data_IF_351405318942
#
_entry.id   IF_351405318942
#
_cell.length_a   1.000
_cell.length_b   1.000
_cell.length_c   1.000
_cell.angle_alpha   90.00
_cell.angle_beta   90.00
_cell.angle_gamma   90.00
#
_symmetry.space_group_name_H-M   'P 1'
#
loop_
_entity.id
_entity.type
_entity.pdbx_description
1 polymer ?
#
# COMPACT_ATOMS: atom_id res chain seq x y z
N UNK A 1 -8.44 4.03 -19.90
CA UNK A 1 -7.12 4.39 -19.40
C UNK A 1 -7.62 3.75 -17.66
N UNK A 2 -6.31 3.74 -17.07
CA UNK A 2 -6.25 3.56 -15.74
C UNK A 2 -6.53 4.19 -14.83
N UNK A 3 -7.61 3.91 -13.89
CA UNK A 3 -7.26 5.09 -12.84
C UNK A 3 -6.25 5.02 -11.92
N UNK A 4 -5.85 6.36 -11.16
CA UNK A 4 -5.06 6.04 -10.19
C UNK A 4 -5.42 5.08 -9.28
N UNK A 5 -6.27 4.86 -8.68
CA UNK A 5 -6.46 3.72 -7.90
C UNK A 5 -6.10 2.19 -8.60
N UNK A 6 -6.60 2.20 -9.57
CA UNK A 6 -6.16 1.12 -10.60
C UNK A 6 -4.37 0.69 -9.99
N UNK A 7 -4.06 2.13 -10.48
CA UNK A 7 -2.94 1.75 -10.87
C UNK A 7 -1.96 1.30 -9.29
N UNK A 8 -2.25 1.82 -8.52
CA UNK A 8 -1.66 2.39 -7.25
C UNK A 8 -2.22 0.55 -6.47
N UNK A 9 -2.83 0.11 -6.61
CA UNK A 9 -3.18 -1.12 -6.04
C UNK A 9 -3.40 -2.36 -7.01
N UNK A 10 -2.52 -1.98 -8.15
CA UNK A 10 -2.50 -3.39 -8.71
C UNK A 10 -1.24 -4.15 -8.19
N UNK A 11 0.15 -3.62 -7.44
CA UNK A 11 0.79 -3.98 -6.91
C UNK A 11 0.16 -4.85 -5.66
N UNK A 12 -1.38 -5.19 -5.67
CA UNK A 12 -1.60 -6.16 -4.55
C UNK A 12 -2.73 -7.19 -5.20
N UNK A 13 -2.95 -7.13 -6.79
CA UNK A 13 -4.03 -7.79 -7.12
C UNK A 13 -3.34 -8.76 -8.05
N UNK A 14 -1.93 -8.81 -8.20
CA UNK A 14 -1.47 -9.27 -8.82
C UNK A 14 -1.21 -10.78 -8.16
N UNK A 15 -1.46 -11.98 -9.14
CA UNK A 15 -1.18 -13.51 -8.77
C UNK A 15 0.42 -13.94 -8.55
N UNK A 16 1.26 -13.28 -8.19
CA UNK A 16 2.55 -13.41 -8.03
C UNK A 16 2.81 -12.05 -6.89
N UNK A 17 1.80 -11.32 -6.70
CA UNK A 17 2.65 -10.35 -5.66
C UNK A 17 2.77 -10.33 -4.16
N UNK A 18 1.77 -11.76 -3.44
CA UNK A 18 2.27 -11.74 -2.28
C UNK A 18 2.18 -12.90 -2.33
N UNK A 19 3.54 -13.95 -1.57
CA UNK A 19 3.45 -14.99 -1.40
C UNK A 19 3.20 -15.65 0.04
N UNK A 20 2.78 -14.87 1.13
CA UNK A 20 2.43 -15.42 2.34
C UNK A 20 0.78 -15.10 2.56
N UNK A 21 0.38 -16.32 2.81
CA UNK A 21 -1.57 -15.75 3.09
C UNK A 21 -1.75 -15.03 4.06
N UNK A 22 -0.75 -14.52 5.12
CA UNK A 22 -1.47 -13.65 6.09
C UNK A 22 -1.46 -12.10 5.46
N UNK A 23 -0.70 -11.87 4.08
CA UNK A 23 -0.21 -10.37 3.58
C UNK A 23 -1.39 -10.33 2.33
N UNK A 24 -1.92 -11.55 1.93
CA UNK A 24 -3.19 -11.81 0.84
C UNK A 24 -4.30 -10.95 1.42
N UNK A 25 -4.47 -11.44 2.83
CA UNK A 25 -5.54 -10.71 3.72
C UNK A 25 -5.57 -9.40 4.09
N UNK A 26 -4.28 -9.06 4.05
CA UNK A 26 -4.06 -7.81 4.39
C UNK A 26 -4.29 -6.58 3.25
N UNK A 27 -3.64 -7.19 1.97
CA UNK A 27 -4.08 -6.49 0.56
C UNK A 27 -5.15 -6.46 0.03
N UNK A 28 -6.03 -7.57 0.38
CA UNK A 28 -7.79 -7.21 0.11
C UNK A 28 -8.12 -6.34 0.85
N UNK A 29 -7.62 -6.14 2.31
CA UNK A 29 -8.54 -5.62 3.18
C UNK A 29 -8.13 -3.85 2.83
N UNK A 30 -7.24 -3.78 2.07
CA UNK A 30 -6.31 -2.46 1.74
C UNK A 30 -7.57 -2.06 1.13
N UNK A 31 -7.64 -3.12 0.17
CA UNK A 31 -8.26 -2.46 -1.11
C UNK A 31 -10.01 -2.10 -1.19
N UNK A 32 -10.73 -3.07 -0.17
CA UNK A 32 -11.98 -2.30 0.40
C UNK A 32 -11.72 -1.41 1.30
N UNK A 33 -10.68 -0.83 1.97
CA UNK A 33 -10.90 0.39 2.44
C UNK A 33 -10.39 1.76 2.01
N UNK A 34 -9.96 1.30 0.94
CA UNK A 34 -8.71 2.38 0.24
C UNK A 34 -10.27 3.55 -0.29
N UNK A 35 -11.20 3.25 -0.59
CA UNK A 35 -11.96 4.56 -0.70
C UNK A 35 -12.41 5.52 0.37
N UNK A 36 -12.07 4.95 1.65
CA UNK A 36 -12.31 5.39 3.30
C UNK A 36 -11.02 6.34 3.60
N UNK A 37 -9.76 6.16 2.68
CA UNK A 37 -8.53 6.61 3.43
C UNK A 37 -8.80 8.07 3.02
N UNK A 38 -8.23 8.82 3.94
CA UNK A 38 -7.96 10.22 3.22
C UNK A 38 -6.16 10.20 2.73
N UNK A 39 -5.93 11.24 2.10
CA UNK A 39 -4.55 11.41 0.77
C UNK A 39 -4.35 13.00 0.97
N UNK A 40 -2.86 13.21 1.57
CA UNK A 40 -1.51 14.19 1.29
C UNK A 40 -0.84 14.15 0.79
N UNK A 41 0.25 15.19 0.47
CA UNK A 41 1.48 15.04 0.47
C UNK A 41 2.48 15.25 0.99
N UNK A 42 3.93 15.27 1.06
CA UNK A 42 4.50 14.77 2.07
C UNK A 42 5.88 14.88 2.09
N UNK A 43 6.96 15.83 1.73
CA UNK A 43 8.26 15.35 1.52
C UNK A 43 8.41 14.69 0.73
N UNK A 44 7.67 15.18 -0.84
CA UNK A 44 8.00 14.58 -2.01
C UNK A 44 7.20 13.12 -2.27
N UNK A 45 6.40 12.76 -0.78
CA UNK A 45 5.55 11.15 -1.18
C UNK A 45 4.22 11.33 -1.12
N UNK A 46 3.25 11.00 -1.59
CA UNK A 46 1.58 10.37 -1.26
C UNK A 46 1.64 9.55 -0.32
N UNK A 47 0.62 9.92 0.80
CA UNK A 47 0.44 9.33 1.54
C UNK A 47 -0.99 9.02 1.51
N UNK A 48 -1.52 7.42 1.35
CA UNK A 48 -2.87 7.50 1.86
C UNK A 48 -3.30 6.42 3.50
N UNK A 49 -4.09 7.16 4.59
CA UNK A 49 -3.97 6.87 5.72
C UNK A 49 -5.49 7.05 6.44
N UNK A 50 -5.46 6.54 7.78
CA UNK A 50 -7.20 6.52 8.10
C UNK A 50 -6.59 7.40 9.23
N UNK A 51 -8.26 8.36 9.46
CA UNK A 51 -8.08 9.28 10.65
C UNK A 51 -7.51 11.02 10.23
N UNK A 52 -7.11 11.35 10.77
CA UNK A 52 -6.64 12.59 10.11
C UNK A 52 -5.32 13.31 9.92
N UNK A 53 -4.27 12.55 10.13
CA UNK A 53 -3.31 12.91 9.45
C UNK A 53 -2.22 11.43 9.56
N UNK A 54 -1.09 11.50 8.57
CA UNK A 54 -0.47 10.29 8.52
C UNK A 54 0.57 10.02 9.58
N UNK A 55 1.01 9.07 9.86
CA UNK A 55 1.57 8.18 10.82
C UNK A 55 1.62 6.78 11.48
N UNK A 56 2.86 6.64 11.53
CA UNK A 56 3.10 5.07 11.63
C UNK A 56 2.14 3.81 12.15
N UNK A 57 0.98 4.70 12.78
CA UNK A 57 -0.23 3.47 13.26
C UNK A 57 -1.60 3.90 12.16
N UNK A 58 -1.63 4.41 11.62
CA UNK A 58 -2.04 5.11 10.31
C UNK A 58 -2.51 5.24 8.95
N UNK A 59 -1.04 5.02 8.72
CA UNK A 59 -0.68 4.98 7.02
C UNK A 59 -1.01 3.39 6.59
N UNK A 60 -1.36 3.44 5.35
CA UNK A 60 -1.64 2.03 4.86
C UNK A 60 -0.94 2.10 3.27
N UNK A 61 -0.85 3.20 2.94
CA UNK A 61 -0.17 3.01 1.43
C UNK A 61 0.53 4.53 1.40
N UNK A 62 2.17 4.30 1.20
CA UNK A 62 2.79 5.69 0.67
C UNK A 62 3.36 5.42 -0.62
N UNK A 63 3.16 6.02 -1.33
CA UNK A 63 3.92 6.45 -2.61
C UNK A 63 4.70 7.06 -2.71
N UNK A 64 6.03 6.73 -2.92
CA UNK A 64 7.14 7.29 -3.41
C UNK A 64 7.69 8.44 -4.99
N UNK A 65 8.22 9.34 -4.33
CA UNK A 65 8.36 10.28 -6.19
C UNK A 65 8.66 9.52 -7.07
N UNK A 66 9.83 8.26 -6.78
CA UNK A 66 10.26 7.42 -7.63
C UNK A 66 8.67 6.55 -8.18
N UNK A 67 8.14 6.58 -8.05
CA UNK A 67 7.05 5.83 -8.47
C UNK A 67 6.35 4.94 -7.29
N UNK A 68 7.55 4.25 -6.88
CA UNK A 68 7.53 2.86 -5.98
C UNK A 68 6.51 3.18 -4.92
N UNK A 69 5.75 1.97 -4.39
CA UNK A 69 5.24 1.78 -3.23
C UNK A 69 4.86 1.08 -2.61
N UNK A 70 4.86 1.33 -0.90
CA UNK A 70 4.95 0.83 0.37
C UNK A 70 3.09 0.21 0.59
N UNK A 71 3.27 -0.99 0.96
CA UNK A 71 2.13 -1.02 2.01
C UNK A 71 2.10 -1.19 3.60
N UNK A 72 1.11 -1.09 4.31
CA UNK A 72 1.62 -1.03 5.61
C UNK A 72 0.24 -2.04 6.28
N UNK A 73 0.32 -2.82 6.93
CA UNK A 73 -0.80 -3.52 7.78
C UNK A 73 -1.50 -2.62 8.86
N UNK A 74 -2.51 -2.82 9.55
CA UNK A 74 -2.95 -2.41 10.38
C UNK A 74 -2.63 -1.84 11.65
N UNK A 75 -1.12 -2.89 12.05
CA UNK A 75 -0.07 -2.34 13.29
C UNK A 75 1.10 -1.26 12.73
N UNK A 76 0.98 -0.74 11.50
CA UNK A 76 2.09 0.25 10.84
C UNK A 76 3.64 -0.93 10.61
N UNK A 77 3.33 -1.85 10.54
CA UNK A 77 4.34 -2.82 10.06
C UNK A 77 4.25 -2.61 7.99
N UNK A 78 5.64 -2.52 7.41
CA UNK A 78 5.55 -2.71 5.97
C UNK A 78 5.80 -3.98 5.82
N UNK A 79 4.66 -4.57 4.69
CA UNK A 79 4.53 -5.94 4.44
C UNK A 79 5.21 -6.19 2.96
N UNK A 80 4.68 -4.94 2.13
CA UNK A 80 4.97 -5.20 1.19
C UNK A 80 5.75 -3.57 0.40
N UNK A 81 6.53 -4.06 -1.11
CA UNK A 81 6.90 -3.05 -1.62
C UNK A 81 7.01 -3.29 -3.18
N UNK A 82 6.67 -2.78 -3.91
CA UNK A 82 7.12 -2.80 -5.46
C UNK A 82 6.81 -1.57 -6.02
N UNK A 83 7.38 -1.70 -7.16
CA UNK A 83 7.84 -1.18 -7.93
C UNK A 83 6.91 0.23 -8.88
N UNK A 84 7.89 1.08 -9.44
CA UNK A 84 6.30 2.02 -10.37
C UNK A 84 5.09 1.10 -11.09
N UNK A 85 5.80 -0.40 -11.37
CA UNK A 85 4.77 -1.11 -12.97
C UNK A 85 4.19 -2.32 -11.85
N UNK A 86 3.94 -2.02 -10.82
CA UNK A 86 3.20 -2.69 -9.48
C UNK A 86 4.48 -4.30 -9.45
N UNK A 87 5.26 -4.54 -9.95
CA UNK A 87 5.97 -5.62 -9.57
C UNK A 87 6.54 -5.54 -8.31
N UNK A 88 6.23 -6.85 -7.29
CA UNK A 88 6.65 -7.11 -5.98
C UNK A 88 8.23 -6.79 -6.19
N UNK A 89 9.16 -5.85 -5.00
CA UNK A 89 10.05 -5.66 -4.53
C UNK A 89 10.68 -6.71 -3.71
N UNK A 90 9.81 -6.30 -2.48
CA UNK A 90 10.12 -6.87 -0.93
C UNK A 90 9.33 -7.21 -0.16
N UNK A 91 8.34 -8.42 0.05
CA UNK A 91 7.80 -8.71 0.73
C UNK A 91 8.21 -9.17 2.04
N UNK A 92 7.34 -8.67 3.24
CA UNK A 92 7.78 -9.21 5.16
C UNK A 92 6.27 -9.87 5.62
N UNK A 93 6.78 -10.87 5.95
CA UNK A 93 5.51 -11.50 6.85
C UNK A 93 5.93 -11.18 8.40
N UNK A 94 4.45 -10.73 9.02
CA UNK A 94 5.04 -10.25 10.21
C UNK A 94 4.03 -11.42 11.48
N UNK A 95 4.75 -11.35 12.43
CA UNK A 95 3.97 -12.53 13.54
C UNK A 95 3.98 -11.87 14.77
#
# INVERSE_FOLDING_TARGET
MMTQKNKLLQGLDRTDALCFPGNRATGEWIQKIFSSLKSCQSEGATYWFENDRPSVANTRIKQYPTGHTAFYRPDGRRFLTVDPDGHPLNEAEWT
#
